data_IF_333876014767
#
_entry.id   IF_333876014767
#
_cell.length_a   1.000
_cell.length_b   1.000
_cell.length_c   1.000
_cell.angle_alpha   90.00
_cell.angle_beta   90.00
_cell.angle_gamma   90.00
#
_symmetry.space_group_name_H-M   'P 1'
#
loop_
_entity.id
_entity.type
_entity.pdbx_description
1 polymer ?
#
# COMPACT_ATOMS: atom_id res chain seq x y z
N UNK A 1 -12.37 -18.63 10.32
CA UNK A 1 -12.17 -19.87 9.58
C UNK A 1 -12.14 -19.18 8.29
N UNK A 2 -11.16 -17.61 7.87
CA UNK A 2 -10.58 -17.11 6.95
C UNK A 2 -9.21 -17.86 6.88
N UNK A 3 -8.59 -17.86 7.75
CA UNK A 3 -6.92 -18.66 8.14
C UNK A 3 -7.45 -20.10 7.34
N UNK A 4 -8.16 -20.78 8.10
CA UNK A 4 -8.67 -22.18 7.43
C UNK A 4 -8.81 -22.29 6.16
N UNK A 5 -9.59 -21.38 5.21
CA UNK A 5 -10.13 -21.27 3.97
C UNK A 5 -8.80 -21.14 2.81
N UNK A 6 -8.26 -20.06 3.43
CA UNK A 6 -6.75 -19.72 3.10
C UNK A 6 -5.86 -20.84 3.20
N UNK A 7 -5.34 -21.54 4.31
CA UNK A 7 -4.99 -22.71 4.02
C UNK A 7 -5.03 -23.79 3.61
N UNK A 8 -5.92 -24.66 3.26
CA UNK A 8 -6.53 -25.29 2.43
C UNK A 8 -6.89 -24.81 0.95
N UNK A 9 -7.12 -23.73 0.57
CA UNK A 9 -6.34 -23.20 -1.03
C UNK A 9 -5.13 -23.17 -0.99
N UNK A 10 -4.21 -22.47 -0.31
CA UNK A 10 -2.79 -22.76 -0.36
C UNK A 10 -2.17 -24.21 -0.64
N UNK A 11 -2.85 -25.41 0.15
CA UNK A 11 -2.20 -26.70 0.07
C UNK A 11 -2.67 -27.23 -1.20
N UNK A 12 -3.93 -26.70 -1.99
CA UNK A 12 -4.21 -26.89 -3.23
C UNK A 12 -3.73 -26.48 -4.59
N UNK A 13 -2.95 -25.18 -4.60
CA UNK A 13 -2.50 -24.72 -5.66
C UNK A 13 -1.06 -25.23 -5.59
N UNK A 14 -0.58 -24.93 -4.32
CA UNK A 14 0.80 -25.63 -4.20
C UNK A 14 1.01 -27.42 -4.58
N UNK A 15 -0.12 -28.66 -4.53
CA UNK A 15 -0.16 -29.60 -5.49
C UNK A 15 -0.37 -30.06 -6.84
N UNK A 16 -0.93 -28.03 -7.62
CA UNK A 16 -0.91 -28.31 -8.79
C UNK A 16 -0.03 -27.94 -9.40
N UNK A 17 0.82 -26.73 -8.80
CA UNK A 17 1.67 -26.34 -9.41
C UNK A 17 3.00 -27.05 -9.52
N UNK A 18 3.02 -28.41 -8.61
CA UNK A 18 4.12 -29.15 -8.97
C UNK A 18 4.24 -30.00 -9.93
N UNK A 19 3.24 -30.56 -10.36
CA UNK A 19 2.90 -31.45 -11.41
C UNK A 19 3.51 -30.98 -12.97
N UNK A 20 3.13 -29.57 -13.06
CA UNK A 20 2.83 -28.83 -14.61
C UNK A 20 4.59 -28.19 -14.62
N UNK A 21 5.02 -28.61 -13.53
CA UNK A 21 6.61 -27.91 -13.52
C UNK A 21 7.58 -29.09 -14.27
N UNK A 22 7.10 -30.36 -14.26
CA UNK A 22 8.26 -31.56 -14.74
C UNK A 22 8.69 -31.61 -16.83
N UNK A 23 7.97 -30.96 -16.98
CA UNK A 23 7.75 -30.86 -18.66
C UNK A 23 8.81 -29.92 -19.26
N UNK A 24 8.96 -28.69 -18.90
CA UNK A 24 9.46 -27.48 -19.59
C UNK A 24 10.69 -27.05 -19.21
N UNK A 25 11.89 -27.85 -18.71
CA UNK A 25 13.24 -27.39 -18.97
C UNK A 25 14.09 -28.18 -20.06
N UNK A 26 14.03 -27.91 -21.35
CA UNK A 26 15.51 -27.94 -21.93
C UNK A 26 15.26 -27.57 -23.38
N UNK A 27 16.45 -26.70 -23.42
CA UNK A 27 17.09 -25.99 -24.41
C UNK A 27 16.16 -24.12 -24.46
N UNK A 28 17.47 -23.42 -24.34
CA UNK A 28 17.96 -22.69 -25.09
C UNK A 28 19.22 -22.04 -24.28
N UNK A 29 20.07 -22.26 -25.73
CA UNK A 29 21.34 -21.83 -25.43
C UNK A 29 21.42 -20.45 -25.99
N UNK A 30 22.72 -19.39 -25.12
CA UNK A 30 22.67 -18.21 -25.75
C UNK A 30 23.24 -18.34 -26.87
N UNK A 31 22.61 -17.16 -27.51
CA UNK A 31 23.89 -16.80 -28.76
C UNK A 31 24.11 -15.45 -28.71
N UNK A 32 24.98 -15.14 -28.23
CA UNK A 32 25.45 -13.59 -28.31
C UNK A 32 26.54 -13.15 -29.29
N UNK A 33 26.24 -12.47 -30.45
CA UNK A 33 26.79 -11.94 -31.15
C UNK A 33 27.51 -11.09 -30.99
N UNK A 34 28.56 -10.38 -31.28
CA UNK A 34 29.89 -9.65 -31.11
C UNK A 34 29.29 -9.05 -32.88
N UNK A 35 29.37 -7.38 -32.46
CA UNK A 35 29.67 -6.85 -33.07
C UNK A 35 30.64 -5.76 -32.88
N UNK A 36 31.67 -5.55 -33.64
CA UNK A 36 32.60 -5.07 -33.15
C UNK A 36 32.77 -3.50 -33.80
N UNK A 37 32.34 -2.32 -32.87
CA UNK A 37 32.58 -1.06 -34.20
C UNK A 37 33.45 -0.53 -32.71
N UNK A 38 34.69 0.68 -34.20
CA UNK A 38 35.09 1.46 -33.16
C UNK A 38 35.17 2.29 -32.10
N UNK A 39 35.69 2.94 -31.01
CA UNK A 39 35.43 3.74 -29.95
C UNK A 39 34.80 5.19 -30.75
N UNK A 40 33.62 4.91 -31.20
CA UNK A 40 33.73 6.48 -31.53
C UNK A 40 33.57 7.46 -30.33
N UNK A 41 33.91 8.59 -30.66
CA UNK A 41 33.51 9.52 -29.36
C UNK A 41 32.07 9.68 -29.14
N UNK A 42 31.78 9.04 -27.88
CA UNK A 42 30.85 10.01 -27.46
C UNK A 42 30.83 11.10 -27.01
N UNK A 43 30.81 11.95 -28.15
CA UNK A 43 30.45 13.29 -27.18
C UNK A 43 29.16 13.12 -26.26
N UNK A 44 29.24 13.29 -25.23
CA UNK A 44 28.32 13.62 -23.83
C UNK A 44 28.07 14.84 -24.08
N UNK A 45 27.16 15.59 -24.98
CA UNK A 45 26.28 16.81 -25.58
C UNK A 45 26.25 16.75 -23.74
N UNK A 46 26.95 17.89 -23.04
CA UNK A 46 26.85 18.56 -22.02
C UNK A 46 25.60 19.43 -22.04
N UNK A 47 24.55 18.88 -22.10
CA UNK A 47 23.15 20.13 -22.30
C UNK A 47 23.40 21.34 -21.35
N UNK A 48 23.41 22.48 -21.77
CA UNK A 48 23.27 23.72 -21.23
C UNK A 48 23.12 23.78 -20.28
N UNK A 49 21.80 22.91 -20.03
CA UNK A 49 20.87 22.89 -18.87
C UNK A 49 21.91 22.65 -17.78
N UNK A 50 23.20 21.78 -16.97
CA UNK A 50 23.67 21.35 -16.41
C UNK A 50 24.42 22.81 -15.70
N UNK A 51 24.77 23.74 -16.21
CA UNK A 51 25.64 24.68 -15.39
C UNK A 51 24.73 25.68 -14.65
N UNK A 52 23.75 25.51 -14.56
CA UNK A 52 22.79 26.34 -13.56
C UNK A 52 21.91 25.55 -12.77
N UNK A 53 21.91 24.19 -11.91
CA UNK A 53 21.19 23.85 -11.08
C UNK A 53 21.70 24.04 -9.77
N UNK A 54 20.55 24.08 -9.34
CA UNK A 54 20.50 24.91 -7.35
C UNK A 54 20.95 24.18 -7.32
N UNK A 55 21.76 23.72 -5.59
CA UNK A 55 22.21 23.19 -4.38
C UNK A 55 20.92 22.49 -3.95
N UNK A 56 20.76 21.44 -3.84
CA UNK A 56 19.71 20.78 -2.81
C UNK A 56 19.42 20.80 -1.77
N UNK A 57 20.41 22.06 -1.41
CA UNK A 57 20.06 22.45 -0.08
C UNK A 57 19.08 23.95 -0.20
N UNK A 58 19.12 24.44 -1.62
CA UNK A 58 18.13 25.71 -1.92
C UNK A 58 16.88 24.92 -2.12
N UNK A 59 16.70 23.93 -2.27
CA UNK A 59 15.05 23.12 -2.63
C UNK A 59 13.88 23.86 -1.07
N UNK A 60 12.91 24.67 -1.53
CA UNK A 60 12.34 25.49 -0.16
C UNK A 60 11.84 24.70 0.37
N UNK A 61 10.89 24.94 1.84
CA UNK A 61 10.44 24.20 2.50
C UNK A 61 10.64 24.93 4.06
N UNK A 62 9.81 24.06 4.74
CA UNK A 62 10.37 24.49 6.56
C UNK A 62 11.26 24.61 6.98
N UNK A 63 11.94 25.57 7.82
CA UNK A 63 12.75 25.43 8.25
C UNK A 63 13.31 25.20 9.42
N UNK A 64 14.55 24.00 9.27
CA UNK A 64 14.63 23.29 10.45
C UNK A 64 14.87 24.28 11.76
N UNK A 65 14.49 23.94 12.82
CA UNK A 65 15.31 24.82 14.17
C UNK A 65 16.69 23.89 14.52
N UNK A 66 17.60 24.80 14.94
CA UNK A 66 18.58 23.14 15.70
C UNK A 66 18.16 22.64 16.39
N UNK A 67 19.21 21.25 16.39
CA UNK A 67 19.05 19.99 17.42
C UNK A 67 17.52 19.51 17.08
N UNK A 68 16.44 20.14 17.01
CA UNK A 68 14.56 19.73 17.00
C UNK A 68 14.66 19.40 15.57
N UNK A 69 15.35 20.11 14.60
CA UNK A 69 14.67 19.91 13.62
C UNK A 69 13.30 19.59 12.57
N UNK A 70 12.84 19.44 11.57
CA UNK A 70 10.88 19.92 11.77
C UNK A 70 10.00 18.62 12.25
N UNK A 71 10.70 17.77 12.95
CA UNK A 71 9.77 16.99 13.64
C UNK A 71 8.60 17.61 14.83
N UNK A 72 9.02 18.75 15.39
CA UNK A 72 8.47 19.40 16.38
C UNK A 72 6.99 20.01 15.34
N UNK A 73 7.23 20.20 14.23
CA UNK A 73 6.27 20.50 13.32
C UNK A 73 4.78 19.71 13.54
N UNK A 74 5.26 18.45 13.44
CA UNK A 74 4.19 17.28 13.50
C UNK A 74 3.66 16.67 14.63
N UNK A 75 4.46 17.23 15.84
CA UNK A 75 3.56 16.98 17.27
C UNK A 75 2.21 16.89 17.58
N UNK A 76 1.66 16.22 18.52
CA UNK A 76 0.11 16.86 18.61
C UNK A 76 -0.19 18.00 19.17
N UNK A 77 0.10 18.27 20.04
CA UNK A 77 -0.01 19.33 21.02
C UNK A 77 0.74 20.86 20.32
N UNK A 78 2.03 21.27 20.16
CA UNK A 78 2.52 21.76 19.98
C UNK A 78 3.02 22.02 18.12
N UNK A 79 2.65 21.09 17.29
CA UNK A 79 2.93 20.95 16.01
C UNK A 79 2.05 21.95 15.38
N UNK A 80 2.78 22.38 13.94
CA UNK A 80 1.87 23.34 13.10
C UNK A 80 1.02 22.61 12.20
N UNK A 81 1.48 21.12 11.92
CA UNK A 81 0.95 20.40 10.89
C UNK A 81 -0.02 19.00 12.00
N UNK A 82 -1.51 19.38 11.45
CA UNK A 82 -2.10 17.99 11.88
C UNK A 82 -1.60 16.61 10.71
N UNK A 83 -0.96 16.12 10.85
CA UNK A 83 -0.71 14.63 10.57
C UNK A 83 -2.13 13.75 10.08
N UNK A 84 -3.03 14.35 11.12
CA UNK A 84 -4.74 13.20 10.17
C UNK A 84 -5.32 14.22 9.02
N UNK A 85 -4.57 15.19 9.09
CA UNK A 85 -5.24 15.67 7.76
C UNK A 85 -4.03 16.09 6.62
N UNK A 86 -3.30 15.20 5.87
CA UNK A 86 -2.36 15.34 4.79
C UNK A 86 -2.38 16.16 3.78
N UNK A 87 -3.86 16.05 3.46
CA UNK A 87 -3.79 16.53 2.59
C UNK A 87 -4.35 18.49 2.72
N UNK A 88 -4.57 18.46 3.85
CA UNK A 88 -4.41 20.04 4.66
C UNK A 88 -2.87 20.18 4.39
N UNK A 89 -2.02 19.65 5.03
CA UNK A 89 -0.75 19.69 5.38
C UNK A 89 -0.13 19.94 3.75
N UNK A 90 -0.54 19.14 2.78
CA UNK A 90 0.08 19.10 1.45
C UNK A 90 -0.51 20.54 0.76
N UNK A 91 -1.26 20.93 1.18
CA UNK A 91 -1.93 22.07 0.44
C UNK A 91 -1.45 23.41 0.89
N UNK A 92 -0.97 23.36 2.62
CA UNK A 92 -0.49 24.24 2.87
C UNK A 92 1.21 24.62 2.46
N UNK A 93 1.95 23.49 2.71
CA UNK A 93 3.07 23.38 2.31
C UNK A 93 3.47 23.84 0.82
N UNK A 94 2.14 23.55 -0.51
CA UNK A 94 2.50 23.95 -1.57
C UNK A 94 2.32 25.43 -1.48
N UNK A 95 1.41 25.96 -1.29
CA UNK A 95 0.39 27.07 -0.81
C UNK A 95 1.54 28.20 -0.52
N UNK A 96 2.60 27.89 0.81
CA UNK A 96 3.79 28.10 1.63
C UNK A 96 5.04 28.55 0.15
N UNK A 97 5.17 27.80 -0.07
CA UNK A 97 6.66 26.92 -0.86
C UNK A 97 6.89 26.56 -2.26
N UNK A 98 5.59 26.50 -3.07
CA UNK A 98 5.43 26.27 -4.18
C UNK A 98 5.62 24.80 -4.90
N UNK A 99 6.02 24.80 -6.28
CA UNK A 99 5.68 23.63 -6.69
C UNK A 99 6.52 22.11 -6.54
N UNK A 100 7.90 22.80 -5.47
CA UNK A 100 8.65 21.33 -5.14
C UNK A 100 9.37 21.99 -3.57
N UNK A 101 8.56 21.27 -2.50
CA UNK A 101 8.81 21.33 -0.93
C UNK A 101 9.71 20.61 -0.36
N UNK A 102 10.52 20.67 0.47
CA UNK A 102 11.47 19.69 0.95
C UNK A 102 11.55 20.13 2.92
N UNK A 103 10.64 18.62 3.50
CA UNK A 103 10.41 18.50 4.81
C UNK A 103 11.76 17.54 5.09
N UNK A 104 12.47 18.45 5.63
CA UNK A 104 14.05 18.02 6.17
C UNK A 104 14.03 17.59 7.98
N UNK A 105 14.99 17.08 7.95
CA UNK A 105 15.51 16.68 9.30
C UNK A 105 14.38 16.44 10.52
N UNK A 106 13.95 15.36 9.93
CA UNK A 106 12.27 14.39 10.71
C UNK A 106 13.03 13.57 11.42
N UNK A 107 13.08 12.79 12.78
CA UNK A 107 13.46 11.81 13.16
C UNK A 107 13.49 10.70 13.17
N UNK A 108 14.70 9.92 12.54
CA UNK A 108 14.53 8.75 12.20
C UNK A 108 13.59 8.71 10.88
N UNK A 109 13.53 9.73 10.15
CA UNK A 109 13.33 9.61 8.64
C UNK A 109 14.11 10.20 7.51
N UNK A 110 13.93 10.08 6.11
CA UNK A 110 14.93 10.58 5.09
C UNK A 110 14.02 12.28 5.35
N UNK A 111 14.75 12.78 4.68
CA UNK A 111 13.73 13.83 3.99
C UNK A 111 12.74 13.95 3.10
N UNK A 112 11.80 14.27 3.14
CA UNK A 112 10.57 14.06 2.35
C UNK A 112 10.44 15.64 1.09
N UNK A 113 10.43 14.98 0.11
CA UNK A 113 10.45 15.93 -1.50
C UNK A 113 8.80 15.73 -1.48
N UNK A 114 8.40 16.79 -1.71
CA UNK A 114 6.80 17.04 -2.59
C UNK A 114 7.16 17.64 -3.55
N UNK A 115 6.44 17.17 -4.70
CA UNK A 115 6.17 17.70 -5.88
C UNK A 115 4.63 17.98 -6.34
N UNK A 116 5.04 18.94 -7.15
CA UNK A 116 3.44 19.31 -7.56
C UNK A 116 3.10 19.87 -8.44
N UNK A 117 4.10 19.62 -9.08
CA UNK A 117 4.47 19.91 -10.60
C UNK A 117 4.58 18.57 -11.72
N UNK A 118 3.35 18.53 -12.45
CA UNK A 118 3.35 17.33 -12.75
C UNK A 118 3.96 16.56 -14.27
N UNK A 119 4.59 17.87 -14.70
CA UNK A 119 5.61 17.73 -15.63
C UNK A 119 6.97 16.71 -14.89
N UNK A 120 7.32 17.86 -13.74
CA UNK A 120 8.42 16.91 -12.87
C UNK A 120 8.04 15.89 -12.47
N UNK A 121 6.76 15.70 -11.89
CA UNK A 121 6.47 13.91 -11.54
C UNK A 121 6.64 12.69 -12.39
N UNK A 122 5.94 13.35 -14.13
CA UNK A 122 6.61 12.28 -14.86
C UNK A 122 7.88 11.69 -15.35
N UNK A 123 8.92 13.06 -15.12
CA UNK A 123 10.04 13.01 -15.43
C UNK A 123 11.07 12.34 -14.21
N UNK A 124 10.68 11.94 -13.06
CA UNK A 124 10.36 10.82 -12.19
C UNK A 124 9.98 9.65 -11.96
N UNK A 125 8.67 9.52 -13.17
CA UNK A 125 8.39 7.93 -12.82
C UNK A 125 9.35 7.93 -14.12
N UNK A 126 9.86 8.31 -14.86
CA UNK A 126 10.52 7.89 -16.48
C UNK A 126 11.66 7.14 -15.99
N UNK A 127 11.93 7.93 -14.81
CA UNK A 127 13.57 7.72 -14.37
C UNK A 127 13.65 6.57 -13.32
N UNK A 128 12.29 6.25 -13.02
CA UNK A 128 11.94 4.90 -11.62
C UNK A 128 12.59 3.68 -12.24
N UNK A 129 13.60 3.09 -11.46
CA UNK A 129 14.24 1.96 -10.99
C UNK A 129 13.03 0.22 -11.50
N UNK A 130 13.66 -0.79 -11.89
CA UNK A 130 12.52 -1.65 -12.34
C UNK A 130 12.36 -2.89 -10.88
N UNK A 131 12.72 -2.29 -9.92
CA UNK A 131 12.33 -1.98 -8.06
C UNK A 131 12.48 -1.18 -7.48
N UNK A 132 11.29 -0.05 -7.67
CA UNK A 132 11.05 1.11 -7.49
C UNK A 132 10.89 0.68 -5.49
N UNK A 133 11.63 1.35 -4.64
CA UNK A 133 11.87 1.88 -3.92
C UNK A 133 10.75 2.87 -3.20
N UNK A 134 9.60 2.56 -2.35
CA UNK A 134 8.65 3.59 -1.76
C UNK A 134 9.39 3.38 0.02
N UNK A 135 9.23 4.38 0.40
CA UNK A 135 9.55 4.32 1.84
C UNK A 135 8.53 3.48 2.71
N UNK A 136 9.14 2.23 3.39
CA UNK A 136 8.71 1.32 4.22
C UNK A 136 7.25 1.71 5.00
N UNK A 137 6.59 0.78 5.30
CA UNK A 137 5.80 1.24 6.13
C UNK A 137 6.14 0.31 7.85
N UNK A 138 7.62 1.07 8.72
CA UNK A 138 8.17 -0.08 9.72
C UNK A 138 7.40 -0.63 10.03
N UNK A 139 6.39 -0.25 10.84
CA UNK A 139 5.11 -1.10 12.09
C UNK A 139 5.02 -2.22 11.10
N UNK A 140 4.72 -1.75 9.83
CA UNK A 140 4.02 -3.54 9.32
C UNK A 140 5.39 -4.32 8.70
N UNK A 141 6.69 -3.40 8.67
CA UNK A 141 7.84 -4.25 8.04
C UNK A 141 7.75 -5.18 9.90
N UNK A 142 8.28 -4.41 10.70
CA UNK A 142 7.89 -5.32 12.12
C UNK A 142 7.09 -6.60 12.26
N UNK A 143 5.82 -5.85 12.31
CA UNK A 143 5.01 -7.24 12.19
C UNK A 143 5.09 -8.28 11.11
N UNK A 144 5.29 -8.00 9.57
CA UNK A 144 5.56 -9.47 9.02
C UNK A 144 7.08 -9.81 9.22
N UNK A 145 7.83 -9.23 9.38
CA UNK A 145 9.64 -9.53 9.48
C UNK A 145 9.83 -9.99 10.71
N UNK A 146 9.20 -9.74 11.87
CA UNK A 146 9.83 -10.09 13.38
C UNK A 146 8.65 -10.83 14.09
N UNK A 147 7.28 -10.26 13.85
CA UNK A 147 6.46 -10.34 14.65
C UNK A 147 5.48 -12.30 14.59
N UNK A 148 5.46 -11.63 13.04
CA UNK A 148 4.42 -12.98 12.18
C UNK A 148 5.86 -13.30 11.42
N UNK A 149 6.90 -13.55 11.72
CA UNK A 149 7.70 -14.54 10.79
C UNK A 149 7.34 -15.59 9.48
N UNK A 150 7.30 -16.18 10.61
CA UNK A 150 7.02 -17.77 10.38
C UNK A 150 5.83 -17.65 9.51
N UNK A 151 4.94 -17.15 9.68
CA UNK A 151 3.41 -16.96 8.46
C UNK A 151 3.88 -16.42 7.37
N UNK A 152 4.35 -15.25 7.45
CA UNK A 152 4.87 -14.80 6.06
C UNK A 152 5.93 -15.21 5.07
N UNK A 153 6.91 -15.75 5.89
CA UNK A 153 7.99 -16.34 5.59
C UNK A 153 8.80 -15.47 4.76
N UNK A 154 9.66 -15.96 3.41
CA UNK A 154 10.57 -15.01 2.60
C UNK A 154 9.97 -13.79 1.85
N UNK A 155 7.87 -14.21 1.50
CA UNK A 155 7.97 -13.23 0.77
C UNK A 155 6.74 -12.54 0.97
N UNK A 156 6.76 -12.12 2.19
CA UNK A 156 5.72 -11.25 2.81
C UNK A 156 4.90 -10.45 1.98
N UNK A 157 4.77 -9.96 1.07
CA UNK A 157 3.89 -9.38 -0.22
C UNK A 157 4.33 -8.03 -0.28
N UNK A 158 3.82 -7.45 -1.40
CA UNK A 158 4.03 -6.20 -1.65
C UNK A 158 4.42 -4.88 -1.17
N UNK A 159 3.85 -4.70 -0.20
CA UNK A 159 3.90 -3.86 0.66
C UNK A 159 4.76 -3.85 1.89
N UNK A 160 5.85 -3.27 2.04
CA UNK A 160 6.63 -3.27 3.23
C UNK A 160 8.13 -3.91 2.46
N UNK A 161 8.19 -3.74 1.62
CA UNK A 161 9.17 -4.87 0.78
C UNK A 161 9.66 -4.77 -0.48
N UNK A 162 11.09 -4.79 -0.76
CA UNK A 162 11.60 -3.96 -2.01
C UNK A 162 12.84 -4.92 -2.20
N UNK A 163 13.67 -4.27 -3.03
CA UNK A 163 14.71 -4.62 -4.41
C UNK A 163 13.72 -6.59 -5.21
N UNK A 164 14.57 -7.32 -5.01
CA UNK A 164 14.28 -8.98 -6.25
C UNK A 164 12.97 -9.47 -4.98
N UNK A 165 12.48 -9.70 -3.80
CA UNK A 165 11.43 -10.23 -2.60
C UNK A 165 10.32 -9.73 -3.50
N UNK A 166 10.15 -8.05 -3.66
CA UNK A 166 9.19 -7.49 -3.84
C UNK A 166 8.56 -7.89 -5.54
N UNK A 167 10.03 -7.53 -6.10
CA UNK A 167 9.52 -8.28 -7.93
C UNK A 167 9.11 -9.47 -8.12
N UNK A 168 9.20 -10.43 -7.33
CA UNK A 168 9.36 -11.55 -7.05
C UNK A 168 7.69 -11.97 -7.00
N UNK A 169 7.56 -11.70 -6.17
CA UNK A 169 6.01 -11.40 -5.13
C UNK A 169 5.28 -10.81 -6.44
N UNK A 170 5.74 -9.16 -6.75
CA UNK A 170 4.86 -8.58 -7.74
C UNK A 170 4.52 -9.46 -8.62
N UNK A 171 5.39 -9.68 -9.46
CA UNK A 171 5.06 -10.98 -10.57
C UNK A 171 4.77 -11.99 -10.22
N UNK A 172 3.89 -12.75 -9.68
CA UNK A 172 3.43 -13.63 -9.50
C UNK A 172 2.20 -13.43 -9.37
N UNK A 173 1.57 -12.09 -8.67
CA UNK A 173 0.24 -11.96 -8.40
C UNK A 173 0.10 -10.75 -8.96
N UNK A 174 0.48 -10.69 -10.12
CA UNK A 174 -0.19 -9.39 -11.12
C UNK A 174 -0.83 -10.00 -12.49
N UNK A 175 -0.20 -11.28 -12.55
CA UNK A 175 -0.75 -11.76 -13.98
C UNK A 175 -2.30 -11.96 -13.70
N UNK A 176 -2.70 -13.04 -12.60
CA UNK A 176 -4.26 -13.05 -11.89
C UNK A 176 -4.84 -11.94 -11.70
N UNK A 177 -4.21 -10.87 -11.37
CA UNK A 177 -4.87 -9.80 -10.62
C UNK A 177 -5.59 -8.37 -12.00
N UNK A 178 -4.53 -8.28 -12.68
CA UNK A 178 -4.44 -6.83 -14.00
C UNK A 178 -4.90 -7.16 -14.82
N UNK A 179 -4.65 -8.45 -15.58
CA UNK A 179 -4.71 -8.89 -16.99
C UNK A 179 -6.13 -8.89 -17.24
N UNK A 180 -6.56 -8.09 -18.13
CA UNK A 180 -7.43 -7.59 -18.43
C UNK A 180 -8.63 -8.90 -18.53
N UNK A 181 -8.08 -10.17 -19.16
CA UNK A 181 -9.12 -11.07 -19.61
C UNK A 181 -9.21 -11.97 -18.32
N UNK A 182 -8.24 -11.71 -17.57
CA UNK A 182 -8.67 -12.22 -15.98
C UNK A 182 -9.45 -11.34 -15.36
N UNK A 183 -9.52 -10.28 -15.63
CA UNK A 183 -10.94 -8.83 -14.78
C UNK A 183 -11.74 -9.63 -15.25
N UNK A 184 -11.90 -9.33 -16.54
CA UNK A 184 -13.29 -9.56 -16.94
C UNK A 184 -14.05 -10.74 -16.66
N UNK A 185 -13.59 -11.84 -15.82
CA UNK A 185 -14.20 -12.94 -15.02
C UNK A 185 -14.61 -13.03 -13.80
N UNK A 186 -14.82 -11.33 -13.22
CA UNK A 186 -14.63 -11.12 -11.60
C UNK A 186 -15.94 -10.09 -12.27
N UNK A 187 -16.21 -9.77 -13.46
CA UNK A 187 -16.83 -8.76 -13.11
C UNK A 187 -18.79 -9.26 -13.70
N UNK A 188 -19.14 -10.20 -13.59
CA UNK A 188 -20.63 -10.62 -13.65
C UNK A 188 -20.48 -11.40 -11.57
N UNK A 189 -19.47 -11.99 -11.30
CA UNK A 189 -19.48 -11.67 -9.70
C UNK A 189 -19.78 -10.32 -8.96
N UNK A 190 -18.72 -9.68 -9.24
CA UNK A 190 -19.05 -7.92 -8.97
C UNK A 190 -20.42 -7.71 -8.82
N UNK A 191 -20.97 -7.63 -10.18
CA UNK A 191 -22.17 -7.25 -10.45
C UNK A 191 -23.59 -7.92 -9.87
N UNK A 192 -23.61 -9.13 -9.52
CA UNK A 192 -24.24 -9.92 -8.36
C UNK A 192 -24.60 -9.46 -6.91
N UNK A 193 -23.21 -9.24 -6.68
CA UNK A 193 -22.86 -8.35 -5.11
C UNK A 193 -23.06 -6.87 -4.95
N UNK A 194 -23.53 -6.15 -6.89
CA UNK A 194 -23.80 -4.90 -6.43
C UNK A 194 -25.31 -4.79 -6.58
N UNK A 195 -25.79 -5.84 -7.22
CA UNK A 195 -27.25 -5.96 -7.18
C UNK A 195 -28.28 -6.16 -5.66
N UNK A 196 -27.41 -7.00 -5.24
CA UNK A 196 -27.74 -7.31 -3.94
C UNK A 196 -27.67 -6.27 -3.36
N UNK A 197 -26.22 -5.57 -3.19
CA UNK A 197 -26.38 -4.21 -2.47
C UNK A 197 -26.88 -3.08 -3.01
N UNK A 198 -27.50 -2.88 -3.90
CA UNK A 198 -28.70 -1.80 -4.55
C UNK A 198 -30.00 -2.14 -4.03
N UNK A 199 -30.38 -3.47 -4.06
CA UNK A 199 -31.50 -4.03 -3.09
C UNK A 199 -31.90 -3.56 -2.03
N UNK A 200 -30.61 -4.18 -1.20
CA UNK A 200 -30.65 -3.18 0.24
C UNK A 200 -30.73 -1.82 0.35
N UNK A 201 -29.64 -0.99 -0.06
CA UNK A 201 -29.60 0.43 0.08
C UNK A 201 -31.45 0.63 -0.48
N UNK A 202 -32.35 0.14 -1.37
CA UNK A 202 -33.70 0.94 -1.32
C UNK A 202 -34.59 0.45 -0.32
N UNK A 203 -34.36 -0.90 0.39
CA UNK A 203 -34.68 -1.27 1.15
C UNK A 203 -34.28 -0.53 2.84
N UNK A 204 -33.22 0.22 2.40
CA UNK A 204 -32.37 1.25 3.99
C UNK A 204 -33.04 2.34 4.05
N UNK A 205 -33.64 2.95 2.64
CA UNK A 205 -34.15 4.29 2.46
C UNK A 205 -35.32 4.77 3.47
N UNK A 206 -34.83 5.80 4.18
CA UNK A 206 -36.00 6.31 5.19
C UNK A 206 -37.08 7.26 3.81
N UNK A 207 -38.09 7.53 5.21
CA UNK A 207 -39.09 8.01 4.40
C UNK A 207 -38.72 9.23 3.05
N UNK A 208 -37.63 10.09 3.79
CA UNK A 208 -37.09 11.01 2.89
C UNK A 208 -36.50 10.83 1.71
N UNK A 209 -36.09 9.78 1.32
CA UNK A 209 -35.25 8.57 0.34
C UNK A 209 -33.79 8.72 1.02
N UNK A 210 -33.61 8.88 2.27
CA UNK A 210 -32.36 9.47 2.66
C UNK A 210 -31.51 8.02 3.25
N UNK A 211 -29.72 7.92 3.18
CA UNK A 211 -29.56 6.98 3.46
C UNK A 211 -29.23 6.85 5.13
N UNK A 212 -29.02 5.92 5.94
CA UNK A 212 -28.89 5.62 7.59
C UNK A 212 -27.27 6.46 7.49
N UNK A 213 -27.07 6.92 8.80
CA UNK A 213 -25.46 8.05 9.04
C UNK A 213 -24.64 7.23 8.90
N UNK A 214 -24.90 5.77 9.44
CA UNK A 214 -23.80 4.86 9.29
C UNK A 214 -23.81 3.91 8.25
N UNK A 215 -23.82 4.47 6.95
CA UNK A 215 -24.24 4.04 5.50
C UNK A 215 -22.38 3.64 4.95
N UNK A 216 -21.48 4.52 5.48
CA UNK A 216 -20.14 4.26 5.74
C UNK A 216 -20.07 2.28 5.85
N UNK A 217 -20.28 1.95 6.81
CA UNK A 217 -20.26 0.69 6.95
C UNK A 217 -21.41 -0.48 6.44
N UNK A 218 -21.97 0.07 5.27
CA UNK A 218 -22.67 -0.55 4.16
C UNK A 218 -21.56 -0.61 2.89
N UNK A 219 -21.01 0.49 2.81
CA UNK A 219 -19.58 0.24 1.74
C UNK A 219 -18.97 -0.35 1.82
N UNK A 220 -18.40 -0.64 3.27
CA UNK A 220 -17.14 -1.58 3.99
C UNK A 220 -17.70 -2.89 3.48
N UNK A 221 -19.57 -3.01 3.74
CA UNK A 221 -19.41 -5.02 3.49
C UNK A 221 -19.61 -5.28 2.03
N UNK A 222 -20.09 -3.78 1.51
CA UNK A 222 -19.91 -4.37 0.33
C UNK A 222 -18.82 -4.48 -0.70
N UNK A 223 -17.70 -3.80 -0.25
CA UNK A 223 -16.57 -3.88 -0.90
C UNK A 223 -15.95 -5.13 0.03
N UNK A 224 -16.10 -5.11 1.29
CA UNK A 224 -15.60 -6.72 1.58
C UNK A 224 -16.04 -8.24 0.78
N UNK A 225 -17.29 -8.18 0.22
CA UNK A 225 -17.94 -9.18 -0.44
C UNK A 225 -17.19 -9.19 -1.52
N UNK A 226 -17.50 -8.10 -2.26
CA UNK A 226 -16.97 -7.52 -3.90
C UNK A 226 -15.03 -8.49 -3.71
N UNK A 227 -14.22 -8.18 -2.52
CA UNK A 227 -13.06 -8.76 -2.79
C UNK A 227 -13.40 -9.86 -2.18
N UNK A 228 -14.03 -10.70 -1.74
CA UNK A 228 -14.40 -11.93 -1.32
C UNK A 228 -14.25 -13.06 -2.60
N UNK A 229 -15.10 -12.57 -3.39
CA UNK A 229 -15.76 -12.65 -4.63
C UNK A 229 -14.47 -13.10 -5.36
N UNK A 230 -13.48 -12.05 -5.75
CA UNK A 230 -12.42 -11.87 -6.20
C UNK A 230 -11.34 -13.03 -6.33
N UNK A 231 -10.82 -12.81 -4.82
CA UNK A 231 -9.77 -13.24 -3.83
C UNK A 231 -10.07 -14.75 -3.20
N UNK A 232 -11.21 -14.88 -3.04
CA UNK A 232 -11.35 -15.99 -2.12
C UNK A 232 -12.69 -17.14 -2.89
N UNK A 233 -13.18 -16.69 -4.29
CA UNK A 233 -14.32 -17.15 -4.88
C UNK A 233 -15.42 -17.57 -4.01
N UNK A 234 -15.91 -16.64 -2.94
CA UNK A 234 -16.82 -16.90 -1.99
C UNK A 234 -17.46 -15.65 -1.88
N UNK A 235 -18.98 -15.80 -1.45
CA UNK A 235 -19.44 -15.15 -0.81
C UNK A 235 -19.29 -15.22 1.05
N UNK A 236 -18.94 -13.64 1.44
CA UNK A 236 -18.74 -13.86 2.91
C UNK A 236 -19.96 -13.24 4.04
N UNK A 237 -21.13 -13.30 3.10
CA UNK A 237 -22.13 -13.17 3.73
C UNK A 237 -22.49 -11.42 3.98
N UNK A 238 -21.73 -10.43 3.80
CA UNK A 238 -21.52 -9.36 3.80
C UNK A 238 -23.40 -8.45 3.62
N UNK A 239 -24.06 -9.09 2.56
CA UNK A 239 -25.34 -8.53 1.90
C UNK A 239 -26.36 -9.07 2.96
N UNK A 240 -26.36 -10.27 4.11
CA UNK A 240 -27.65 -10.40 4.93
C UNK A 240 -27.73 -9.49 5.73
N UNK A 241 -29.41 -9.20 5.73
CA UNK A 241 -30.19 -8.13 6.58
C UNK A 241 -29.97 -8.43 7.39
N UNK A 242 -29.77 -9.18 8.28
CA UNK A 242 -30.14 -9.64 9.52
C UNK A 242 -28.59 -10.05 10.35
N UNK A 243 -27.28 -10.07 9.65
CA UNK A 243 -26.06 -9.75 9.75
C UNK A 243 -25.83 -9.42 11.65
N UNK A 244 -25.49 -10.38 12.48
CA UNK A 244 -25.03 -9.73 13.20
C UNK A 244 -24.02 -8.89 13.86
N UNK A 245 -23.93 -7.83 14.80
CA UNK A 245 -22.55 -6.97 15.18
C UNK A 245 -21.39 -7.84 15.28
N UNK A 246 -21.24 -9.01 15.75
CA UNK A 246 -20.02 -9.77 16.20
C UNK A 246 -19.37 -11.01 15.13
N UNK A 247 -20.47 -10.82 13.70
CA UNK A 247 -20.35 -11.61 12.55
C UNK A 247 -18.50 -11.84 12.18
N UNK A 248 -18.39 -12.55 11.57
CA UNK A 248 -16.86 -12.41 11.04
C UNK A 248 -16.76 -11.68 9.76
N UNK A 249 -17.67 -11.21 8.87
CA UNK A 249 -17.50 -10.27 7.95
C UNK A 249 -16.86 -9.28 8.73
N UNK A 250 -18.46 -8.33 10.04
CA UNK A 250 -17.76 -7.29 10.61
C UNK A 250 -16.34 -7.30 11.75
N UNK A 251 -16.34 -8.38 12.05
CA UNK A 251 -14.88 -8.14 12.52
C UNK A 251 -13.81 -7.91 11.83
N UNK A 252 -13.75 -8.69 10.65
CA UNK A 252 -12.52 -8.28 9.27
C UNK A 252 -12.54 -7.01 9.17
N UNK A 253 -14.25 -6.01 8.72
CA UNK A 253 -14.24 -5.17 8.75
C UNK A 253 -13.82 -3.85 9.69
N UNK A 254 -13.96 -4.25 10.92
CA UNK A 254 -13.63 -3.52 12.38
C UNK A 254 -11.81 -3.73 12.49
N UNK A 255 -11.14 -4.65 11.97
CA UNK A 255 -9.73 -4.87 12.20
C UNK A 255 -9.32 -3.75 11.28
N UNK A 256 -9.91 -4.34 9.77
CA UNK A 256 -9.04 -3.10 8.59
C UNK A 256 -9.10 -2.18 9.21
N UNK A 257 -10.09 -1.70 9.62
CA UNK A 257 -10.66 -0.17 10.17
C UNK A 257 -9.75 0.68 11.16
N UNK A 258 -9.30 -0.50 11.64
CA UNK A 258 -8.49 0.13 13.45
C UNK A 258 -7.19 -0.06 12.21
N UNK A 259 -6.54 -0.98 11.94
CA UNK A 259 -5.44 -1.08 11.32
C UNK A 259 -5.04 -0.17 10.33
N UNK A 260 -6.09 0.65 8.96
CA UNK A 260 -6.02 1.68 8.80
C UNK A 260 -5.01 2.85 9.42
N UNK A 261 -6.72 3.00 10.36
CA UNK A 261 -6.44 4.56 11.07
C UNK A 261 -5.29 4.76 11.95
N UNK A 262 -4.63 3.68 12.86
CA UNK A 262 -3.36 3.44 13.63
C UNK A 262 -2.28 3.40 12.90
N UNK A 263 -1.97 3.06 11.24
CA UNK A 263 -0.65 2.53 10.94
C UNK A 263 -0.54 4.22 10.51
N UNK A 264 -1.02 5.25 10.30
CA UNK A 264 -0.61 7.00 9.85
C UNK A 264 -0.22 7.52 11.54
N UNK A 265 -0.62 7.22 12.35
CA UNK A 265 -0.39 7.57 13.91
C UNK A 265 1.02 6.83 13.87
N UNK A 266 1.34 5.40 14.24
CA UNK A 266 2.40 4.69 14.37
C UNK A 266 3.61 5.08 13.53
N UNK A 267 3.11 5.92 11.99
CA UNK A 267 4.31 6.27 11.14
C UNK A 267 4.65 7.86 11.07
N UNK A 268 3.71 8.64 11.58
CA UNK A 268 4.27 9.94 11.46
C UNK A 268 4.90 10.38 12.84
N UNK A 269 3.83 9.74 14.12
CA UNK A 269 4.64 10.26 15.07
C UNK A 269 5.75 9.54 15.50
N UNK A 270 6.45 10.75 16.72
CA UNK A 270 7.87 10.06 16.99
C UNK A 270 7.64 8.39 17.39
N UNK A 271 8.48 7.47 16.85
CA UNK A 271 8.25 5.70 16.75
C UNK A 271 8.58 5.16 18.00
N UNK A 272 7.91 5.39 19.29
CA UNK A 272 8.41 5.04 20.79
C UNK A 272 7.59 3.55 20.48
N UNK A 273 7.41 2.97 19.46
CA UNK A 273 7.00 1.66 19.92
C UNK A 273 8.41 0.68 18.87
N UNK A 274 9.19 1.44 18.89
CA UNK A 274 10.11 0.81 17.90
C UNK A 274 11.49 0.62 19.25
N UNK A 275 10.94 0.99 20.53
CA UNK A 275 11.85 0.43 21.54
C UNK A 275 11.75 -0.27 22.42
N UNK A 276 10.36 -0.02 22.82
CA UNK A 276 9.15 -0.51 23.99
C UNK A 276 7.96 -0.70 23.57
N UNK A 277 7.67 -1.96 23.87
CA UNK A 277 6.29 -2.23 23.74
C UNK A 277 5.00 -0.92 23.72
N UNK A 278 4.90 -0.36 23.07
CA UNK A 278 3.99 0.85 23.71
C UNK A 278 2.28 -0.02 23.32
N UNK A 279 1.22 0.27 24.22
CA UNK A 279 -0.05 0.09 24.13
C UNK A 279 -0.46 0.12 22.67
N UNK A 280 -0.13 1.12 21.58
CA UNK A 280 -0.71 1.57 20.63
C UNK A 280 -0.26 -0.29 19.43
N UNK A 281 1.13 -0.67 19.75
CA UNK A 281 1.70 -1.35 19.42
C UNK A 281 1.43 -2.64 19.47
N UNK A 282 0.84 -2.76 20.78
CA UNK A 282 0.67 -4.26 21.46
C UNK A 282 -1.26 -4.26 20.75
N UNK A 283 -1.76 -3.50 20.94
CA UNK A 283 -3.56 -3.18 19.99
C UNK A 283 -2.58 -3.69 18.82
N UNK A 284 -2.32 -3.05 17.48
CA UNK A 284 -2.18 -2.99 16.68
C UNK A 284 -1.80 -4.58 16.02
N UNK A 285 -0.46 -5.32 17.15
CA UNK A 285 -0.23 -6.75 16.53
C UNK A 285 -1.64 -7.72 16.40
N UNK A 286 -2.52 -7.30 17.97
CA UNK A 286 -3.73 -8.14 18.38
C UNK A 286 -4.56 -8.24 17.22
N UNK A 287 -4.24 -6.98 17.20
CA UNK A 287 -5.76 -6.84 15.78
C UNK A 287 -5.29 -7.13 14.42
N UNK A 288 -3.94 -7.33 14.12
CA UNK A 288 -4.02 -7.84 12.74
C UNK A 288 -3.38 -9.06 12.87
N UNK A 289 -3.56 -10.20 14.23
CA UNK A 289 -3.22 -11.38 14.82
C UNK A 289 -4.99 -12.06 13.90
N UNK A 290 -5.60 -11.37 13.59
CA UNK A 290 -6.69 -11.76 13.69
C UNK A 290 -6.76 -11.98 11.94
N UNK A 291 -5.75 -11.58 11.20
CA UNK A 291 -5.65 -12.08 9.52
C UNK A 291 -4.91 -13.34 9.32
N UNK A 292 -4.29 -13.76 10.70
CA UNK A 292 -3.19 -14.93 10.38
C UNK A 292 -3.61 -15.96 11.49
N UNK A 293 -4.41 -15.67 12.38
CA UNK A 293 -5.10 -17.00 13.10
C UNK A 293 -6.49 -17.64 12.29
#
# INVERSE_FOLDING_TARGET
>A
MFSKLLYRKRTLIARKCTQAKCHALSKQTLRLSSSSAPPGNILIQEDETVQHVKPYSEIPGPRAIPILGNTWRVMPIIGQYDISDTAKVSFELHREYGKIVKLSNLVGRPDLLFLYDADEIEKVYRQESVTPFRPSMPCLVKYKGDVRKDFFGTLGGVVGVHGEPWKKFRTTVQKPILQVQTVKKYIEPIEDVTKDFISKMLAMKDENGEMPSDFDNEIHKWALECIGRVALDTRLGCMDPHLPPDSEPQKIIDAAKYALRNIAIMELRFPFWRYFPTTLWTRYVANMDYFVE
#
